data_IF_847825482046
#
_entry.id   IF_847825482046
#
_cell.length_a   1.000
_cell.length_b   1.000
_cell.length_c   1.000
_cell.angle_alpha   90.00
_cell.angle_beta   90.00
_cell.angle_gamma   90.00
#
_symmetry.space_group_name_H-M   'P 1'
#
loop_
_entity.id
_entity.type
_entity.pdbx_description
1 polymer ?
#
# COMPACT_ATOMS: atom_id res chain seq x y z
N UNK A 1 18.01 5.90 27.25
CA UNK A 1 18.21 5.09 25.63
C UNK A 1 16.55 5.35 25.07
N UNK A 2 15.97 6.53 24.58
CA UNK A 2 14.98 6.08 24.13
C UNK A 2 15.17 5.79 22.56
N UNK A 3 14.75 4.62 22.28
CA UNK A 3 14.73 3.79 20.55
C UNK A 3 13.70 4.39 20.46
N UNK A 4 13.57 5.40 19.90
CA UNK A 4 13.54 5.88 18.55
C UNK A 4 13.37 5.05 16.93
N UNK A 5 12.38 4.45 16.90
CA UNK A 5 12.30 3.76 15.83
C UNK A 5 11.91 4.50 14.70
N UNK A 6 12.17 5.56 14.73
CA UNK A 6 11.97 6.37 13.15
C UNK A 6 12.64 5.58 12.19
N UNK A 7 11.55 4.56 11.91
CA UNK A 7 11.12 4.39 10.24
C UNK A 7 9.66 4.55 10.39
N UNK A 8 8.88 5.43 10.19
CA UNK A 8 7.86 4.82 8.95
C UNK A 8 8.28 4.64 7.73
N UNK A 9 9.03 2.93 7.90
CA UNK A 9 9.31 2.26 6.57
C UNK A 9 7.59 2.76 5.87
N UNK A 10 7.64 3.92 5.02
CA UNK A 10 6.66 3.71 4.01
C UNK A 10 6.83 2.63 3.01
N UNK A 11 5.91 1.15 3.74
CA UNK A 11 6.33 0.38 2.64
C UNK A 11 6.15 0.73 1.26
N UNK A 12 6.56 0.87 0.40
CA UNK A 12 6.29 1.75 -1.12
C UNK A 12 6.20 0.07 -1.64
N UNK A 13 4.78 0.13 -1.41
CA UNK A 13 4.04 -1.62 -2.73
C UNK A 13 4.22 -1.18 -4.02
N UNK A 14 5.13 -2.00 -4.81
CA UNK A 14 4.89 -1.39 -5.86
C UNK A 14 4.46 -2.44 -6.92
N UNK A 15 3.72 -1.73 -7.89
CA UNK A 15 2.29 -2.83 -8.62
C UNK A 15 2.90 -3.87 -9.52
N UNK A 16 2.31 -4.84 -9.14
CA UNK A 16 3.29 -5.93 -10.03
C UNK A 16 2.86 -5.72 -11.61
N UNK A 17 1.55 -4.92 -12.12
CA UNK A 17 1.77 -5.08 -13.69
C UNK A 17 2.68 -3.67 -14.12
N UNK A 18 2.10 -2.48 -13.68
CA UNK A 18 3.52 -1.47 -14.33
C UNK A 18 4.81 -1.24 -13.52
N UNK A 19 5.24 -2.13 -12.22
CA UNK A 19 5.93 -1.60 -11.58
C UNK A 19 6.52 -0.53 -11.05
N UNK A 20 5.26 0.08 -10.85
CA UNK A 20 5.21 1.61 -10.37
C UNK A 20 4.60 1.59 -8.67
N UNK A 21 5.42 2.96 -8.43
CA UNK A 21 5.28 3.02 -6.61
C UNK A 21 3.66 3.33 -6.61
N UNK A 22 3.05 2.39 -5.34
CA UNK A 22 1.90 2.98 -5.14
C UNK A 22 1.14 3.26 -3.11
N UNK A 23 0.64 3.69 -2.89
CA UNK A 23 -0.44 4.63 -1.93
C UNK A 23 -0.92 3.46 -1.46
N UNK A 24 -1.92 3.38 -2.40
CA UNK A 24 -2.88 2.67 -2.23
C UNK A 24 -2.86 1.58 -3.15
N UNK A 25 -2.86 0.22 -2.51
CA UNK A 25 -2.95 -1.46 -3.81
C UNK A 25 -4.02 -1.98 -3.35
N UNK A 26 -4.24 -2.57 -4.38
CA UNK A 26 -4.96 -4.04 -4.21
C UNK A 26 -4.48 -5.15 -3.80
N UNK A 27 -4.41 -5.88 -3.13
CA UNK A 27 -3.91 -6.91 -2.92
C UNK A 27 -4.80 -8.26 -2.72
N UNK A 28 -4.73 -9.06 -4.00
CA UNK A 28 -5.26 -10.26 -4.18
C UNK A 28 -4.91 -11.43 -3.17
N UNK A 29 -6.44 -11.49 -2.30
CA UNK A 29 -5.89 -12.71 -0.91
C UNK A 29 -5.70 -14.03 -1.53
N UNK A 30 -5.58 -14.69 -2.64
CA UNK A 30 -5.44 -15.76 -3.59
C UNK A 30 -4.26 -15.73 -3.99
N UNK A 31 -3.76 -15.32 -4.84
CA UNK A 31 -1.95 -14.56 -5.22
C UNK A 31 -1.10 -14.47 -4.17
N UNK A 32 0.02 -15.36 -4.08
CA UNK A 32 1.20 -14.97 -3.64
C UNK A 32 1.59 -13.61 -3.73
N UNK A 33 1.87 -12.92 -3.01
CA UNK A 33 2.46 -11.38 -2.92
C UNK A 33 1.94 -10.67 -4.78
N UNK A 34 0.95 -10.66 -5.05
CA UNK A 34 0.06 -10.13 -6.52
C UNK A 34 -0.59 -8.57 -5.99
N UNK A 35 0.01 -7.73 -5.95
CA UNK A 35 -0.23 -6.26 -5.64
C UNK A 35 -0.61 -5.64 -7.19
N UNK A 36 -1.69 -5.10 -7.31
CA UNK A 36 -2.13 -3.83 -8.15
C UNK A 36 -2.05 -2.47 -7.71
N UNK A 37 -1.91 -1.45 -8.41
CA UNK A 37 -2.38 -0.04 -8.13
C UNK A 37 -3.77 0.02 -8.74
N UNK A 38 -4.67 0.90 -8.43
CA UNK A 38 -5.99 1.44 -8.49
C UNK A 38 -5.84 1.75 -9.95
N UNK A 39 -5.16 2.07 -10.55
CA UNK A 39 -5.47 2.15 -12.14
C UNK A 39 -4.97 0.83 -12.80
N UNK A 40 -4.39 0.06 -12.24
CA UNK A 40 -4.29 -1.30 -13.14
C UNK A 40 -5.65 -1.82 -12.42
N UNK A 41 -5.86 -2.18 -11.43
CA UNK A 41 -7.34 -2.62 -10.83
C UNK A 41 -8.44 -2.35 -12.21
N UNK A 42 -8.32 -1.41 -11.96
CA UNK A 42 -9.87 -0.30 -12.92
C UNK A 42 -9.58 -0.46 -14.66
N UNK A 43 -8.19 -0.67 -15.26
CA UNK A 43 -8.26 -0.82 -16.51
C UNK A 43 -8.01 -2.00 -16.78
N UNK A 44 -7.13 -3.10 -16.77
CA UNK A 44 -7.29 -4.78 -16.29
C UNK A 44 -8.19 -5.83 -15.74
N UNK A 45 -7.82 -5.11 -14.49
CA UNK A 45 -8.56 -6.10 -13.09
C UNK A 45 -7.63 -6.72 -12.92
N UNK A 46 -7.89 -8.41 -12.04
CA UNK A 46 -7.96 -8.85 -11.87
C UNK A 46 -9.02 -9.98 -11.25
N UNK A 47 -8.68 -11.84 -11.91
CA UNK A 47 -9.90 -12.07 -11.61
C UNK A 47 -10.67 -13.23 -10.23
N UNK A 48 -9.58 -12.76 -9.44
CA UNK A 48 -9.52 -12.58 -8.18
C UNK A 48 -9.96 -11.58 -7.52
N UNK A 49 -10.42 -11.95 -6.19
CA UNK A 49 -11.33 -10.82 -5.52
C UNK A 49 -10.00 -10.51 -4.67
N UNK A 50 -9.99 -8.93 -4.86
CA UNK A 50 -8.70 -8.41 -4.32
C UNK A 50 -9.14 -7.44 -3.16
N UNK A 51 -8.34 -6.52 -1.96
CA UNK A 51 -8.59 -6.14 -1.11
C UNK A 51 -7.98 -4.78 -0.95
N UNK A 52 -8.40 -3.78 -0.75
CA UNK A 52 -8.04 -2.31 -1.11
C UNK A 52 -7.30 -2.07 0.56
N UNK A 53 -5.97 -1.82 0.10
CA UNK A 53 -5.12 -1.57 1.56
C UNK A 53 -4.62 -0.36 0.65
N UNK A 54 -4.97 0.50 1.79
CA UNK A 54 -4.42 2.28 1.63
C UNK A 54 -3.92 2.53 2.69
N UNK A 55 -2.79 3.08 2.82
CA UNK A 55 -2.17 3.72 3.91
C UNK A 55 -2.93 4.93 4.14
N UNK A 56 -4.26 5.23 4.87
CA UNK A 56 -4.68 6.48 5.41
C UNK A 56 -3.53 7.19 6.42
N UNK A 57 -2.94 7.77 5.85
CA UNK A 57 -1.91 8.52 6.13
C UNK A 57 -2.95 9.59 7.38
N UNK A 58 -3.79 9.02 8.49
CA UNK A 58 -4.54 10.41 9.01
C UNK A 58 -3.45 10.89 9.82
N UNK A 59 -3.20 12.13 9.37
CA UNK A 59 -2.38 12.75 9.53
C UNK A 59 -2.22 13.38 11.22
N UNK A 60 -2.36 12.62 12.72
CA UNK A 60 -2.50 12.47 13.62
C UNK A 60 -1.48 13.48 14.17
N UNK A 61 -0.87 14.41 14.14
CA UNK A 61 -0.17 15.80 14.53
C UNK A 61 0.10 15.18 16.10
N UNK A 62 0.73 14.74 16.69
CA UNK A 62 1.16 15.14 18.27
C UNK A 62 1.87 16.19 18.00
N UNK A 63 1.28 17.88 17.98
CA UNK A 63 2.40 18.52 18.95
C UNK A 63 2.26 18.44 20.01
N UNK A 64 3.36 18.24 20.77
CA UNK A 64 3.29 17.80 22.12
C UNK A 64 4.42 18.95 23.21
N UNK A 65 3.93 19.77 23.27
CA UNK A 65 4.22 20.96 24.43
C UNK A 65 5.88 20.61 24.81
#
# INVERSE_FOLDING_TARGET
MNYIIQSQDRFVYTCNNCKGHVETRYHCTVCDDFDLCVTCYDKDGHPHKMEKLGLDLDDGSSPAD
#
